data_IF_135826185142
#
_entry.id   IF_135826185142
#
_cell.length_a   1.000
_cell.length_b   1.000
_cell.length_c   1.000
_cell.angle_alpha   90.00
_cell.angle_beta   90.00
_cell.angle_gamma   90.00
#
_symmetry.space_group_name_H-M   'P 1'
#
loop_
_entity.id
_entity.type
_entity.pdbx_description
1 polymer ?
#
# COMPACT_ATOMS: atom_id res chain seq x y z
N UNK A 1 16.66 35.82 8.52
CA UNK A 1 16.05 34.56 8.04
C UNK A 1 16.30 34.63 6.43
N UNK A 2 16.78 33.70 5.70
CA UNK A 2 17.31 33.78 4.32
C UNK A 2 15.78 33.57 3.77
N UNK A 3 15.40 34.69 2.76
CA UNK A 3 14.00 34.12 2.00
C UNK A 3 14.10 33.10 1.39
N UNK A 4 12.92 32.27 1.43
CA UNK A 4 12.44 31.35 0.47
C UNK A 4 12.96 31.55 -0.71
N UNK A 5 13.35 31.16 -1.39
CA UNK A 5 13.70 31.10 -2.93
C UNK A 5 12.19 31.01 -3.72
N UNK A 6 11.86 32.09 -4.62
CA UNK A 6 10.29 32.86 -4.94
C UNK A 6 9.40 31.42 -5.35
N UNK A 7 8.57 30.75 -4.81
CA UNK A 7 7.41 30.21 -5.79
C UNK A 7 7.12 28.74 -4.51
N UNK A 8 7.92 28.78 -3.52
CA UNK A 8 7.79 27.27 -2.70
C UNK A 8 6.69 28.13 -1.49
N UNK A 9 5.56 27.80 -1.81
CA UNK A 9 4.59 27.54 -0.08
C UNK A 9 5.19 26.90 0.80
N UNK A 10 4.50 27.19 2.05
CA UNK A 10 4.17 26.05 2.69
C UNK A 10 3.31 25.21 2.93
N UNK A 11 4.06 23.71 3.10
CA UNK A 11 3.13 22.15 2.39
C UNK A 11 2.44 22.24 4.31
N UNK A 12 3.12 22.70 5.24
CA UNK A 12 1.87 22.78 6.48
C UNK A 12 0.79 23.19 6.44
N UNK A 13 -0.47 22.65 6.85
CA UNK A 13 -1.62 22.85 6.99
C UNK A 13 -2.48 22.73 5.53
N UNK A 14 -1.77 21.91 4.52
CA UNK A 14 -2.45 21.57 3.83
C UNK A 14 -3.68 20.39 3.52
N UNK A 15 -4.18 19.82 2.98
CA UNK A 15 -5.18 18.60 2.86
C UNK A 15 -4.39 17.51 2.16
N UNK A 16 -4.13 16.60 3.22
CA UNK A 16 -3.82 14.94 2.98
C UNK A 16 -4.76 14.20 2.23
N UNK A 17 -4.86 13.64 1.35
CA UNK A 17 -5.16 12.69 0.32
C UNK A 17 -4.69 11.69 0.10
N UNK A 18 -5.82 10.37 0.50
CA UNK A 18 -5.36 9.44 -0.08
C UNK A 18 -5.90 8.71 -1.56
N UNK A 19 -5.06 8.50 -2.24
CA UNK A 19 -5.42 7.79 -3.71
C UNK A 19 -5.83 6.32 -4.24
N UNK A 20 -7.09 6.02 -2.92
CA UNK A 20 -6.88 4.68 -3.07
C UNK A 20 -8.27 3.95 -2.33
N UNK A 21 -9.12 3.11 -3.03
CA UNK A 21 -9.89 2.78 -3.02
C UNK A 21 -9.95 1.30 -1.50
N UNK A 22 -8.52 1.14 -0.97
CA UNK A 22 -8.32 0.29 0.12
C UNK A 22 -8.84 0.70 1.76
N UNK A 23 -9.85 -0.38 2.06
CA UNK A 23 -10.14 0.48 3.95
C UNK A 23 -9.61 -0.16 4.53
N UNK A 24 -8.48 -0.55 4.24
CA UNK A 24 -7.06 -1.26 5.20
C UNK A 24 -5.99 0.05 5.37
N UNK A 25 -5.97 0.47 3.98
CA UNK A 25 -4.82 1.83 3.79
C UNK A 25 -5.44 3.17 4.78
N UNK A 26 -7.06 3.47 4.36
CA UNK A 26 -7.63 4.36 4.96
C UNK A 26 -7.42 4.16 6.46
N UNK A 27 -7.84 2.93 6.87
CA UNK A 27 -8.08 2.44 8.85
C UNK A 27 -6.30 2.66 9.46
N UNK A 28 -5.45 2.34 8.20
CA UNK A 28 -4.08 2.36 9.17
C UNK A 28 -3.26 3.59 8.89
N UNK A 29 -3.50 4.41 7.47
CA UNK A 29 -3.33 6.53 7.76
C UNK A 29 -4.13 7.27 9.07
N UNK A 30 -5.41 6.65 8.97
CA UNK A 30 -6.08 7.24 10.64
C UNK A 30 -5.64 7.25 11.68
N UNK A 31 -4.67 6.39 11.87
CA UNK A 31 -4.48 5.40 13.36
C UNK A 31 -2.74 6.19 13.22
N UNK A 32 -2.19 6.64 12.26
CA UNK A 32 -0.94 7.20 12.10
C UNK A 32 -0.27 8.17 12.79
N UNK A 33 -1.11 8.83 13.01
CA UNK A 33 -1.05 10.22 13.97
C UNK A 33 -1.57 11.52 13.07
N UNK A 34 -1.60 12.64 14.48
CA UNK A 34 -2.36 14.10 13.79
C UNK A 34 -2.13 14.52 12.22
N UNK A 35 -1.35 14.46 11.33
CA UNK A 35 -0.64 14.66 10.26
C UNK A 35 -1.62 13.73 9.31
N UNK A 36 -2.41 12.54 9.66
CA UNK A 36 -3.45 11.90 8.73
C UNK A 36 -4.75 12.03 9.69
N UNK A 37 -4.98 12.70 10.20
CA UNK A 37 -6.38 12.75 11.36
C UNK A 37 -7.35 12.97 10.29
N UNK A 38 -7.34 14.18 8.65
CA UNK A 38 -8.11 14.66 8.33
C UNK A 38 -8.06 14.06 6.84
N UNK A 39 -7.57 12.83 6.51
CA UNK A 39 -7.30 12.54 5.23
C UNK A 39 -8.31 12.61 4.87
N UNK A 40 -8.76 12.57 3.56
CA UNK A 40 -9.34 13.13 2.38
C UNK A 40 -9.15 11.74 1.57
N UNK A 41 -10.66 10.64 1.19
CA UNK A 41 -10.35 9.64 0.32
C UNK A 41 -10.48 9.63 -1.23
N UNK A 42 -9.78 9.72 -2.20
CA UNK A 42 -10.37 9.73 -3.56
C UNK A 42 -10.00 8.62 -4.30
N UNK A 43 -10.75 7.96 -4.97
CA UNK A 43 -10.62 6.24 -5.91
C UNK A 43 -10.44 6.81 -7.39
N UNK A 44 -9.23 6.45 -7.45
CA UNK A 44 -8.53 7.58 -8.87
C UNK A 44 -9.12 6.00 -10.00
N UNK A 45 -9.12 6.68 -11.10
CA UNK A 45 -9.87 5.17 -12.04
C UNK A 45 -8.73 5.35 -13.30
N UNK A 46 -8.01 4.79 -13.07
CA UNK A 46 -6.27 4.27 -13.74
C UNK A 46 -6.25 2.89 -14.07
N UNK A 47 -5.08 2.71 -15.51
CA UNK A 47 -5.29 1.37 -15.58
C UNK A 47 -4.15 0.69 -14.97
N UNK A 48 -4.12 -0.36 -14.39
CA UNK A 48 -2.73 -0.75 -13.43
C UNK A 48 -2.06 -1.66 -14.16
N UNK A 49 -0.86 -2.11 -14.12
CA UNK A 49 0.36 -2.54 -14.84
C UNK A 49 0.71 -3.49 -13.28
N UNK A 50 1.96 -4.57 -13.66
CA UNK A 50 2.05 -5.41 -12.67
C UNK A 50 3.64 -4.76 -11.60
N UNK A 51 3.79 -3.46 -11.94
CA UNK A 51 4.59 -2.55 -10.75
C UNK A 51 3.85 -2.00 -10.38
N UNK A 52 4.34 -2.47 -8.85
CA UNK A 52 3.33 -1.54 -8.06
C UNK A 52 3.70 -0.01 -7.53
N UNK A 53 5.24 0.02 -7.86
CA UNK A 53 5.61 2.19 -7.78
C UNK A 53 5.24 2.54 -8.95
N UNK A 54 5.02 2.00 -10.36
CA UNK A 54 4.28 2.90 -11.25
C UNK A 54 2.79 3.13 -11.06
N UNK A 55 2.35 2.22 -10.12
CA UNK A 55 0.77 1.90 -10.08
C UNK A 55 0.44 3.01 -9.32
N UNK A 56 0.96 3.37 -7.82
CA UNK A 56 1.04 4.36 -7.05
C UNK A 56 1.52 5.45 -7.75
N UNK A 57 2.15 5.76 -8.30
CA UNK A 57 2.65 6.97 -9.04
C UNK A 57 1.07 7.56 -9.96
N UNK A 58 0.85 6.76 -10.82
CA UNK A 58 -0.50 7.12 -11.85
C UNK A 58 -1.80 7.46 -11.05
N UNK A 59 -1.42 6.90 -9.37
CA UNK A 59 -3.12 6.96 -8.92
C UNK A 59 -2.65 8.38 -8.18
N UNK A 60 -1.57 8.41 -7.79
CA UNK A 60 -1.25 9.76 -7.07
C UNK A 60 -1.47 10.67 -8.21
N UNK A 61 -0.78 11.01 -9.14
CA UNK A 61 -0.94 12.27 -10.56
C UNK A 61 -2.18 12.42 -10.78
N UNK A 62 -3.11 10.90 -10.82
CA UNK A 62 -4.69 11.20 -10.91
C UNK A 62 -5.46 12.08 -10.22
N UNK A 63 -5.32 11.79 -9.50
CA UNK A 63 -6.11 12.70 -8.06
C UNK A 63 -5.17 13.86 -7.69
N UNK A 64 -3.94 14.57 -7.79
CA UNK A 64 -2.98 15.50 -7.72
C UNK A 64 -3.36 16.67 -8.75
N UNK A 65 -3.62 16.10 -9.90
CA UNK A 65 -4.07 16.92 -11.16
C UNK A 65 -5.16 17.31 -10.42
N UNK A 66 -6.26 16.95 -9.95
CA UNK A 66 -7.57 17.83 -9.76
C UNK A 66 -7.50 18.32 -8.34
N UNK A 67 -6.19 18.20 -7.29
CA UNK A 67 -6.41 18.71 -6.19
C UNK A 67 -5.07 19.46 -5.92
N UNK A 68 -4.34 20.62 -6.26
CA UNK A 68 -3.40 20.60 -7.11
C UNK A 68 -2.38 21.15 -5.90
N UNK A 69 -2.84 21.63 -4.85
CA UNK A 69 -2.50 22.16 -3.72
C UNK A 69 -2.70 20.88 -2.15
N UNK A 70 -2.86 19.77 -2.67
CA UNK A 70 -3.10 18.98 -1.61
C UNK A 70 -1.69 17.80 -1.62
N UNK A 71 -1.28 17.59 -0.83
CA UNK A 71 -0.13 16.14 -0.21
C UNK A 71 -1.44 14.82 -0.86
N UNK A 72 -0.95 14.50 -1.88
CA UNK A 72 -1.77 13.38 -2.70
C UNK A 72 -0.76 11.87 -2.57
N UNK A 73 -1.30 10.81 -1.82
CA UNK A 73 -0.56 9.54 -1.45
C UNK A 73 -1.25 8.52 -2.24
N UNK A 74 -0.54 8.47 -3.29
CA UNK A 74 -0.84 6.77 -4.02
C UNK A 74 -0.15 5.76 -3.67
N UNK A 75 -0.55 4.04 -3.38
CA UNK A 75 0.17 3.46 -3.17
C UNK A 75 -0.40 2.45 -3.65
N UNK A 76 -0.13 0.81 -3.99
CA UNK A 76 -0.42 -0.01 -4.67
C UNK A 76 0.28 -1.35 -4.20
N UNK A 77 0.25 -2.56 -4.17
CA UNK A 77 0.23 -3.63 -3.16
C UNK A 77 0.63 -5.01 -4.00
N UNK A 78 1.72 -5.94 -4.21
CA UNK A 78 1.80 -6.69 -5.05
C UNK A 78 2.78 -7.74 -3.91
N UNK A 79 2.23 -9.10 -4.55
CA UNK A 79 3.18 -10.33 -4.17
C UNK A 79 4.41 -10.59 -4.68
N UNK A 80 5.25 -10.52 -4.85
CA UNK A 80 6.55 -11.01 -5.42
C UNK A 80 6.85 -12.71 -5.36
N UNK A 81 6.97 -13.73 -5.42
CA UNK A 81 7.53 -15.27 -5.92
C UNK A 81 8.07 -15.69 -7.34
N UNK A 82 9.07 -16.39 -6.60
CA UNK A 82 10.03 -16.67 -7.67
C UNK A 82 10.22 -16.11 -9.07
N UNK A 83 10.48 -14.75 -8.55
CA UNK A 83 10.32 -13.77 -10.10
C UNK A 83 9.00 -13.02 -10.77
N UNK A 84 8.17 -13.61 -10.40
CA UNK A 84 6.83 -13.57 -10.49
C UNK A 84 6.02 -12.24 -9.86
N UNK A 85 5.00 -11.93 -10.16
CA UNK A 85 4.01 -10.78 -9.84
C UNK A 85 3.37 -11.32 -9.76
N UNK A 86 2.41 -11.72 -8.53
CA UNK A 86 0.93 -11.99 -7.74
C UNK A 86 -0.07 -11.20 -7.21
N UNK A 87 -0.57 -10.95 -7.98
CA UNK A 87 -1.82 -9.98 -8.32
C UNK A 87 -2.75 -10.53 -7.11
N UNK A 88 -3.96 -9.75 -7.37
CA UNK A 88 -5.72 -10.25 -6.66
C UNK A 88 -5.91 -11.76 -7.49
N UNK A 89 -6.20 -13.08 -7.23
CA UNK A 89 -6.92 -13.88 -8.06
C UNK A 89 -8.13 -13.75 -8.69
N UNK A 90 -8.18 -14.53 -10.02
CA UNK A 90 -9.57 -14.19 -10.74
C UNK A 90 -10.27 -14.58 -10.25
N UNK A 91 -10.28 -16.03 -9.58
CA UNK A 91 -11.65 -16.53 -8.84
C UNK A 91 -11.25 -17.73 -7.79
N UNK A 92 -12.21 -18.39 -7.16
CA UNK A 92 -11.52 -18.90 -5.68
C UNK A 92 -10.79 -20.25 -6.50
N UNK A 93 -10.77 -21.08 -7.46
CA UNK A 93 -9.73 -21.74 -8.00
C UNK A 93 -8.64 -21.30 -7.82
N UNK A 94 -8.23 -20.25 -8.85
CA UNK A 94 -7.20 -19.67 -8.65
C UNK A 94 -6.63 -18.89 -7.54
N UNK A 95 -7.36 -18.53 -6.80
CA UNK A 95 -6.95 -17.85 -5.03
C UNK A 95 -6.18 -19.26 -4.43
N UNK A 96 -7.19 -20.63 -4.45
CA UNK A 96 -6.79 -21.80 -4.25
C UNK A 96 -5.64 -22.62 -4.47
N UNK A 97 -5.22 -22.25 -5.79
CA UNK A 97 -3.37 -22.06 -6.72
C UNK A 97 -2.11 -21.80 -6.15
N UNK A 98 -2.62 -19.97 -5.80
CA UNK A 98 -2.13 -18.90 -5.17
C UNK A 98 -1.75 -19.50 -3.94
N UNK A 99 -2.04 -19.63 -3.21
CA UNK A 99 -2.65 -20.32 -1.87
C UNK A 99 -1.48 -21.49 -1.61
N UNK A 100 -1.75 -22.59 -2.46
CA UNK A 100 -1.14 -23.54 -2.39
C UNK A 100 0.11 -23.38 -2.65
N UNK A 101 0.72 -22.48 -3.92
CA UNK A 101 2.07 -22.55 -4.37
C UNK A 101 2.83 -21.36 -3.69
N UNK A 102 2.02 -20.90 -2.42
CA UNK A 102 2.90 -20.27 -1.43
C UNK A 102 3.34 -20.75 -0.21
N UNK A 103 2.67 -21.85 -0.18
CA UNK A 103 2.19 -22.68 1.06
C UNK A 103 4.22 -23.32 1.80
N UNK A 104 4.53 -23.15 2.72
CA UNK A 104 5.69 -23.61 3.37
C UNK A 104 6.95 -22.66 2.65
N UNK A 105 6.40 -21.44 1.89
CA UNK A 105 7.55 -20.64 0.97
C UNK A 105 7.64 -19.23 2.05
N UNK A 106 8.52 -18.43 1.22
CA UNK A 106 9.06 -16.74 1.39
C UNK A 106 8.74 -16.62 0.56
N UNK A 107 8.02 -15.56 0.24
CA UNK A 107 7.38 -14.58 -0.78
C UNK A 107 7.89 -13.26 0.06
N UNK A 108 8.01 -12.26 -0.94
CA UNK A 108 7.93 -11.13 -0.36
C UNK A 108 6.11 -10.36 -1.03
N UNK A 109 5.69 -9.17 0.03
CA UNK A 109 5.01 -8.17 -0.21
C UNK A 109 5.60 -6.80 -0.65
N UNK A 110 5.46 -6.39 -1.34
CA UNK A 110 6.27 -5.63 -2.26
C UNK A 110 4.85 -3.80 -2.55
N UNK A 111 5.16 -3.10 -1.05
CA UNK A 111 4.52 -1.95 -1.77
C UNK A 111 5.15 -0.23 -2.17
N UNK A 112 4.50 -0.28 -3.24
CA UNK A 112 4.89 0.82 -4.28
C UNK A 112 4.10 1.97 -3.19
N UNK A 113 5.05 3.41 -3.04
CA UNK A 113 4.33 4.58 -2.37
C UNK A 113 4.87 5.89 -3.03
N UNK A 114 4.07 6.36 -3.36
CA UNK A 114 4.06 7.61 -4.38
C UNK A 114 3.52 9.12 -3.34
N UNK A 115 4.08 10.09 -3.21
CA UNK A 115 3.39 11.12 -2.63
C UNK A 115 4.05 12.67 -3.43
N UNK A 116 2.53 12.99 -3.70
CA UNK A 116 2.95 14.19 -5.03
C UNK A 116 1.80 15.50 -4.69
N UNK A 117 2.47 16.20 -4.87
CA UNK A 117 1.27 17.37 -4.70
C UNK A 117 2.46 18.56 -5.84
N UNK A 118 1.89 18.83 -6.36
CA UNK A 118 1.64 19.94 -7.58
C UNK A 118 2.07 20.90 -7.52
N UNK A 119 1.67 21.65 -7.00
CA UNK A 119 1.86 23.66 -6.54
C UNK A 119 3.60 23.63 -6.28
N UNK A 120 4.30 22.15 -5.50
CA UNK A 120 5.55 22.82 -5.00
C UNK A 120 6.24 21.95 -6.10
N UNK A 121 5.28 21.13 -7.18
CA UNK A 121 6.22 20.63 -7.65
C UNK A 121 7.02 19.04 -7.03
N UNK A 122 6.54 18.75 -5.87
CA UNK A 122 6.65 17.52 -4.71
C UNK A 122 7.11 16.53 -5.18
N UNK A 123 7.18 15.39 -5.79
CA UNK A 123 7.23 13.93 -5.90
C UNK A 123 8.57 13.19 -5.29
N UNK A 124 7.97 12.45 -4.16
CA UNK A 124 8.39 11.07 -3.57
C UNK A 124 8.14 10.12 -3.85
N UNK A 125 8.87 9.41 -4.32
CA UNK A 125 8.61 7.72 -4.07
C UNK A 125 9.66 6.86 -3.79
N UNK A 126 8.79 5.84 -3.16
CA UNK A 126 9.26 4.51 -2.49
C UNK A 126 9.19 3.35 -3.03
N UNK A 127 9.37 2.28 -2.79
CA UNK A 127 9.11 1.10 -2.12
C UNK A 127 9.84 0.13 -1.36
N UNK A 128 8.78 -0.22 -0.38
CA UNK A 128 9.08 -1.11 0.89
C UNK A 128 8.73 -2.62 0.46
N UNK A 129 9.57 -3.42 0.85
CA UNK A 129 9.35 -4.84 0.51
C UNK A 129 9.55 -5.79 1.92
N UNK A 130 8.52 -6.92 2.62
CA UNK A 130 8.46 -7.25 3.70
C UNK A 130 8.60 -8.89 3.63
N UNK A 131 9.21 -9.88 3.84
CA UNK A 131 9.52 -11.20 3.42
C UNK A 131 8.16 -11.79 4.60
N UNK A 132 7.43 -12.38 4.11
CA UNK A 132 6.42 -12.94 4.65
C UNK A 132 6.95 -14.74 4.57
N UNK A 133 6.73 -15.88 5.36
CA UNK A 133 6.99 -16.68 5.43
C UNK A 133 5.07 -17.60 5.75
N UNK A 134 4.87 -18.75 4.91
CA UNK A 134 3.90 -19.46 5.50
C UNK A 134 4.22 -20.76 5.80
N UNK A 135 3.13 -21.15 6.83
CA UNK A 135 3.47 -22.69 6.93
C UNK A 135 3.13 -23.25 5.87
N UNK A 136 3.51 -24.97 6.01
CA UNK A 136 3.31 -25.82 4.76
C UNK A 136 1.34 -26.10 5.45
N UNK A 137 0.87 -25.66 4.42
CA UNK A 137 -0.58 -25.43 3.90
C UNK A 137 -1.28 -27.16 3.89
N UNK A 138 -2.03 -27.44 4.39
CA UNK A 138 -3.03 -28.80 3.82
C UNK A 138 -4.12 -28.31 2.72
N UNK A 139 -4.81 -29.04 2.19
CA UNK A 139 -5.73 -28.23 0.97
C UNK A 139 -7.07 -27.55 2.52
N UNK A 140 -7.00 -28.67 3.62
CA UNK A 140 -7.85 -28.09 3.74
C UNK A 140 -8.13 -27.38 4.85
N UNK A 141 -6.77 -26.96 5.44
CA UNK A 141 -5.97 -25.51 5.54
C UNK A 141 -6.59 -24.36 4.68
N UNK A 142 -5.99 -24.85 3.22
CA UNK A 142 -6.38 -23.36 2.42
C UNK A 142 -8.55 -23.67 2.34
N UNK A 143 -8.83 -24.28 2.39
CA UNK A 143 -10.50 -24.58 1.77
C UNK A 143 -11.28 -23.75 2.88
N UNK A 144 -10.41 -24.09 4.34
CA UNK A 144 -11.19 -23.39 5.45
C UNK A 144 -10.89 -22.12 5.59
N UNK A 145 -9.65 -21.41 5.24
CA UNK A 145 -9.26 -20.30 4.84
C UNK A 145 -9.96 -19.16 4.14
N UNK A 146 -10.40 -20.16 2.74
CA UNK A 146 -11.02 -19.40 1.69
C UNK A 146 -12.24 -19.02 1.96
N UNK A 147 -13.11 -20.24 2.89
CA UNK A 147 -14.07 -20.37 3.52
C UNK A 147 -14.48 -19.02 4.51
N UNK A 148 -13.89 -18.37 5.15
CA UNK A 148 -13.39 -17.60 6.24
C UNK A 148 -13.18 -16.52 6.24
N UNK A 149 -12.12 -16.58 5.03
CA UNK A 149 -11.89 -14.81 4.43
C UNK A 149 -12.08 -14.87 3.23
N UNK A 150 -12.28 -13.22 2.64
CA UNK A 150 -12.82 -13.12 1.24
C UNK A 150 -11.17 -12.64 0.45
N UNK A 151 -11.37 -13.59 -0.03
CA UNK A 151 -9.73 -13.82 -0.58
C UNK A 151 -9.23 -13.12 -2.14
N UNK A 152 -10.54 -13.14 -2.43
CA UNK A 152 -10.68 -12.29 -4.51
C UNK A 152 -10.07 -10.80 -4.34
N UNK A 153 -10.08 -10.35 -2.84
CA UNK A 153 -10.11 -8.66 -3.16
C UNK A 153 -8.77 -8.19 -2.41
N UNK A 154 -7.40 -9.76 -2.66
CA UNK A 154 -6.29 -9.28 -2.00
C UNK A 154 -5.09 -10.16 -2.96
N UNK A 155 -4.23 -9.15 -2.98
CA UNK A 155 -2.93 -9.75 -3.77
C UNK A 155 -2.46 -11.12 -3.28
N UNK A 156 -2.10 -12.03 -3.87
CA UNK A 156 -1.58 -13.28 -3.16
C UNK A 156 -2.69 -14.25 -2.43
N UNK A 157 -4.33 -13.75 -2.50
CA UNK A 157 -4.96 -14.04 -1.90
C UNK A 157 -5.33 -14.35 -0.25
N UNK A 158 -4.75 -13.68 0.20
CA UNK A 158 -4.62 -13.31 1.69
C UNK A 158 -4.65 -12.15 2.43
N UNK A 159 -5.11 -11.99 3.91
CA UNK A 159 -4.53 -11.26 4.64
C UNK A 159 -4.36 -11.32 6.36
N UNK A 160 -3.21 -10.77 6.35
CA UNK A 160 -2.61 -10.76 7.75
C UNK A 160 -3.81 -10.85 8.99
N UNK A 161 -4.48 -10.16 8.33
CA UNK A 161 -5.38 -9.20 9.70
C UNK A 161 -6.54 -10.34 9.82
N UNK A 162 -6.95 -11.15 8.82
CA UNK A 162 -7.78 -12.08 8.69
C UNK A 162 -7.99 -13.97 8.99
N UNK A 163 -7.57 -14.18 9.69
CA UNK A 163 -6.89 -15.43 10.19
C UNK A 163 -5.30 -15.77 9.67
N UNK A 164 -4.88 -14.84 9.62
CA UNK A 164 -3.18 -14.48 9.19
C UNK A 164 -2.34 -15.50 10.21
N UNK A 165 -2.65 -16.10 11.23
CA UNK A 165 -2.13 -17.09 12.04
C UNK A 165 -2.21 -18.35 11.86
N UNK A 166 -3.31 -18.65 10.85
CA UNK A 166 -3.48 -20.19 10.08
C UNK A 166 -2.60 -20.52 8.97
N UNK A 167 -2.01 -19.29 8.71
CA UNK A 167 -1.01 -19.47 7.78
C UNK A 167 0.00 -18.54 7.46
N UNK A 168 0.50 -17.74 8.20
CA UNK A 168 1.69 -17.13 8.31
C UNK A 168 2.31 -17.68 9.97
N UNK A 169 3.85 -18.16 9.29
CA UNK A 169 4.76 -18.78 10.01
C UNK A 169 5.35 -17.18 10.89
N UNK A 170 6.14 -16.57 9.57
CA UNK A 170 6.82 -15.46 10.14
C UNK A 170 6.59 -14.63 9.29
N UNK A 171 6.94 -13.09 10.12
CA UNK A 171 7.30 -11.56 9.29
C UNK A 171 8.75 -11.40 9.16
N UNK A 172 9.41 -10.53 7.98
CA UNK A 172 10.37 -10.54 8.26
C UNK A 172 10.45 -8.67 7.60
N UNK A 173 10.50 -7.67 8.76
CA UNK A 173 9.83 -6.40 7.96
C UNK A 173 8.88 -5.81 8.56
N UNK A 174 8.14 -4.51 7.56
CA UNK A 174 7.18 -4.06 8.31
C UNK A 174 5.53 -4.62 8.16
N UNK A 175 5.03 -4.85 9.20
CA UNK A 175 3.79 -5.30 9.32
C UNK A 175 2.88 -4.30 8.68
N UNK A 176 3.08 -3.10 8.93
CA UNK A 176 1.95 -1.85 8.14
C UNK A 176 2.26 -1.85 6.85
N UNK A 177 3.30 -2.42 6.37
CA UNK A 177 3.32 -3.07 4.58
C UNK A 177 2.65 -4.03 4.26
N UNK A 178 2.53 -4.77 5.17
CA UNK A 178 1.99 -6.26 4.59
C UNK A 178 0.65 -5.95 4.95
N UNK A 179 0.30 -5.35 5.63
CA UNK A 179 -1.65 -4.54 5.45
C UNK A 179 -1.86 -4.13 4.06
N UNK A 180 -1.01 -3.49 3.66
CA UNK A 180 -0.85 -2.69 2.48
C UNK A 180 -0.32 -1.27 1.79
N UNK A 181 0.15 -1.02 3.38
CA UNK A 181 1.04 0.52 3.44
C UNK A 181 2.06 0.69 4.89
N UNK A 182 3.08 0.90 4.07
CA UNK A 182 4.71 1.24 5.00
C UNK A 182 4.36 2.19 5.70
N UNK A 183 3.52 2.56 6.93
CA UNK A 183 3.34 3.18 7.58
C UNK A 183 4.10 4.17 8.22
N UNK A 184 5.17 3.81 8.98
CA UNK A 184 6.52 4.05 9.63
C UNK A 184 7.12 5.16 8.86
N UNK A 185 7.72 4.92 7.27
CA UNK A 185 8.40 5.02 6.10
C UNK A 185 7.55 6.12 5.51
N UNK A 186 6.31 6.20 5.63
CA UNK A 186 5.59 7.31 4.83
C UNK A 186 5.28 8.30 5.82
N UNK A 187 4.64 8.14 7.08
CA UNK A 187 4.91 9.11 7.96
C UNK A 187 6.41 10.10 7.84
N UNK A 188 7.33 9.62 8.38
CA UNK A 188 8.66 10.00 8.16
C UNK A 188 8.62 11.13 6.76
N UNK A 189 8.42 10.54 5.52
CA UNK A 189 8.11 11.05 4.65
C UNK A 189 7.17 12.61 4.68
N UNK A 190 5.77 12.03 5.07
CA UNK A 190 4.57 13.45 4.73
C UNK A 190 5.24 14.18 6.07
N UNK A 191 5.42 13.95 7.51
CA UNK A 191 5.69 14.92 8.22
C UNK A 191 7.15 15.54 7.98
N UNK A 192 8.48 15.09 7.07
CA UNK A 192 9.46 16.14 6.57
C UNK A 192 8.95 17.05 5.60
N UNK A 193 7.82 16.21 5.07
CA UNK A 193 6.79 17.21 3.97
C UNK A 193 6.83 18.74 4.55
N UNK A 194 6.10 18.43 5.64
CA UNK A 194 5.09 19.28 6.45
C UNK A 194 5.75 20.12 7.21
N UNK A 195 7.33 20.06 7.51
CA UNK A 195 7.89 20.80 7.71
C UNK A 195 8.47 21.71 6.93
N UNK A 196 8.82 21.26 5.91
CA UNK A 196 9.56 22.50 5.14
C UNK A 196 8.79 24.14 4.79
N UNK A 197 10.09 24.61 4.96
CA UNK A 197 9.19 26.51 4.69
C UNK A 197 8.47 26.73 3.34
#
# INVERSE_FOLDING_TARGET
>A
MPDAPDGIRPVSGRPVILASASPRRSALLREAGPAFASIRIMVPHVEEGGDPLENAMLKAEAVARENPQAIVIGADTVIRFEGETIGKPADLDDAGRILARLSGHTHDVATGVCVRCMENDILVRFEEATHVTFRTLTPEVIDRYMKAVNVLDKAGAYAIQEHGEDIIEKIDGSLTNVIGLPVERLKETVEYLLELP
#
